data_IF_871433931858
#
_entry.id   IF_871433931858
#
_cell.length_a   1.000
_cell.length_b   1.000
_cell.length_c   1.000
_cell.angle_alpha   90.00
_cell.angle_beta   90.00
_cell.angle_gamma   90.00
#
_symmetry.space_group_name_H-M   'P 1'
#
loop_
_entity.id
_entity.type
_entity.pdbx_description
1 polymer ?
#
# COMPACT_ATOMS: atom_id res chain seq x y z
N UNK A 1 -2.83 -6.18 -34.34
CA UNK A 1 -3.17 -6.51 -32.97
C UNK A 1 -1.39 -6.46 -32.22
N UNK A 2 -1.32 -5.97 -31.49
CA UNK A 2 0.09 -5.72 -30.83
C UNK A 2 0.01 -6.80 -29.63
N UNK A 3 0.87 -6.98 -29.51
CA UNK A 3 0.48 -7.94 -28.32
C UNK A 3 1.00 -6.90 -26.72
N UNK A 4 0.28 -6.99 -26.12
CA UNK A 4 0.78 -6.08 -24.68
C UNK A 4 1.75 -6.75 -23.71
N UNK A 5 2.55 -5.91 -24.11
CA UNK A 5 4.42 -6.45 -23.39
C UNK A 5 4.62 -5.51 -22.08
N UNK A 6 3.71 -6.13 -20.80
CA UNK A 6 4.55 -5.65 -19.54
C UNK A 6 6.01 -4.67 -19.60
N UNK A 7 5.88 -3.24 -19.10
CA UNK A 7 6.80 -3.00 -18.95
C UNK A 7 7.44 -3.10 -17.38
N UNK A 8 8.20 -4.00 -16.68
CA UNK A 8 9.01 -4.19 -15.72
C UNK A 8 9.71 -2.60 -15.67
N UNK A 9 9.76 -1.58 -14.77
CA UNK A 9 10.46 -0.70 -14.05
C UNK A 9 11.89 -0.78 -13.76
N UNK A 10 12.61 -0.12 -14.30
CA UNK A 10 14.19 -0.34 -13.42
C UNK A 10 14.27 -0.63 -11.70
N UNK A 11 14.68 -0.99 -11.59
CA UNK A 11 15.50 -1.36 -9.97
C UNK A 11 16.59 -2.12 -9.79
N UNK A 12 17.41 -1.21 -9.40
CA UNK A 12 18.98 -0.92 -9.15
C UNK A 12 19.42 -2.62 -8.45
N UNK A 13 18.52 -2.78 -7.24
CA UNK A 13 18.79 -4.23 -6.94
C UNK A 13 18.24 -5.84 -7.45
N UNK A 14 17.27 -5.57 -8.47
CA UNK A 14 17.03 -6.89 -9.57
C UNK A 14 18.21 -6.86 -10.43
N UNK A 15 19.31 -5.77 -10.33
CA UNK A 15 20.27 -5.78 -11.94
C UNK A 15 21.40 -5.28 -11.25
N UNK A 16 21.82 -5.73 -9.83
CA UNK A 16 23.13 -5.09 -9.51
C UNK A 16 24.08 -5.25 -9.85
N UNK A 17 24.43 -6.69 -10.88
CA UNK A 17 25.74 -7.22 -11.43
C UNK A 17 25.67 -6.26 -12.49
N UNK A 18 24.34 -5.94 -13.13
CA UNK A 18 25.07 -5.07 -14.73
C UNK A 18 25.82 -4.18 -14.11
N UNK A 19 25.99 -3.48 -12.99
CA UNK A 19 26.15 -1.88 -12.10
C UNK A 19 27.39 -2.22 -11.11
N UNK A 20 28.34 -2.94 -11.69
CA UNK A 20 29.66 -3.30 -10.46
C UNK A 20 30.08 -1.41 -9.84
N UNK A 21 30.08 -1.61 -8.75
CA UNK A 21 30.04 -0.17 -7.93
C UNK A 21 32.26 -0.14 -7.84
N UNK A 22 32.22 1.16 -8.45
CA UNK A 22 33.43 1.58 -8.75
C UNK A 22 34.13 1.79 -7.62
N UNK A 23 33.37 2.09 -6.20
CA UNK A 23 33.97 2.30 -5.05
C UNK A 23 32.99 1.78 -4.21
N UNK A 24 33.14 1.37 -2.80
CA UNK A 24 32.76 0.73 -1.74
C UNK A 24 31.35 1.53 -1.30
N UNK A 25 30.29 1.17 -1.08
CA UNK A 25 28.98 1.82 -0.55
C UNK A 25 29.81 2.93 0.76
N UNK A 26 29.46 3.23 0.75
CA UNK A 26 29.43 4.76 1.94
C UNK A 26 29.33 3.84 3.06
N UNK A 27 29.56 4.51 4.10
CA UNK A 27 29.36 3.48 5.67
C UNK A 27 27.60 4.29 5.86
N UNK A 28 26.97 3.50 6.23
CA UNK A 28 25.33 3.53 6.29
C UNK A 28 25.19 3.40 7.92
N UNK A 29 26.11 3.08 8.61
CA UNK A 29 25.72 2.80 10.49
C UNK A 29 25.06 3.72 11.23
N UNK A 30 25.10 5.49 10.62
CA UNK A 30 24.22 6.48 11.15
C UNK A 30 22.84 6.31 10.66
N UNK A 31 22.43 5.90 9.37
CA UNK A 31 21.06 5.77 8.76
C UNK A 31 20.76 4.72 9.43
N UNK A 32 21.47 3.40 9.56
CA UNK A 32 21.00 2.36 9.90
C UNK A 32 20.74 1.95 11.83
N UNK A 33 21.14 3.14 12.51
CA UNK A 33 20.48 3.64 13.70
C UNK A 33 19.47 3.99 13.80
N UNK A 34 19.57 5.34 12.77
CA UNK A 34 18.14 5.91 12.92
C UNK A 34 16.94 5.51 12.56
N UNK A 35 16.65 4.24 11.39
CA UNK A 35 16.03 3.47 11.17
C UNK A 35 15.57 2.96 12.45
N UNK A 36 16.45 2.48 13.12
CA UNK A 36 16.32 1.22 14.52
C UNK A 36 15.51 2.12 15.42
N UNK A 37 16.09 3.63 15.58
CA UNK A 37 15.94 4.33 16.96
C UNK A 37 14.22 4.46 15.92
N UNK A 38 13.55 5.24 15.12
CA UNK A 38 12.76 5.24 14.48
C UNK A 38 11.60 4.33 14.94
N UNK A 39 12.08 3.34 14.56
CA UNK A 39 10.97 2.13 14.87
C UNK A 39 10.95 1.56 16.70
N UNK A 40 11.97 1.83 17.07
CA UNK A 40 11.64 1.92 18.77
C UNK A 40 10.47 3.00 18.75
N UNK A 41 10.91 4.31 18.69
CA UNK A 41 9.76 5.25 18.54
C UNK A 41 8.24 5.00 18.03
N UNK A 42 8.36 4.22 17.21
CA UNK A 42 7.24 4.29 16.53
C UNK A 42 6.32 2.57 17.29
N UNK A 43 7.15 1.86 17.19
CA UNK A 43 6.62 0.62 18.00
C UNK A 43 5.71 1.15 19.45
N UNK A 44 4.91 0.29 19.49
CA UNK A 44 3.58 0.47 20.92
C UNK A 44 5.06 -0.49 21.96
N UNK A 45 4.88 0.56 22.61
CA UNK A 45 5.52 0.46 24.26
C UNK A 45 4.99 -1.00 24.89
N UNK A 46 5.63 -1.87 26.07
CA UNK A 46 5.03 -2.54 26.76
C UNK A 46 3.69 -2.16 27.26
N UNK A 47 3.71 -0.79 27.82
CA UNK A 47 2.13 -0.67 28.38
C UNK A 47 0.81 0.14 27.14
N UNK A 48 1.14 -0.23 26.10
CA UNK A 48 0.36 0.19 24.98
C UNK A 48 -0.14 -1.13 24.00
N UNK A 49 0.92 -2.16 24.66
CA UNK A 49 0.83 -3.52 23.93
C UNK A 49 -0.64 -4.06 24.92
N UNK A 50 -1.44 -4.01 24.62
CA UNK A 50 -2.74 -4.37 26.02
C UNK A 50 -3.32 -5.66 25.67
N UNK A 51 -3.23 -6.26 24.20
CA UNK A 51 -3.93 -7.07 23.69
C UNK A 51 -3.16 -8.33 23.52
N UNK A 52 -2.96 -9.55 24.39
CA UNK A 52 -1.84 -10.44 24.41
C UNK A 52 -2.41 -11.35 23.36
N UNK A 53 -3.56 -11.92 23.49
CA UNK A 53 -4.13 -13.07 22.26
C UNK A 53 -5.86 -13.29 22.08
N UNK A 54 -6.07 -13.48 21.01
CA UNK A 54 -7.57 -14.02 20.66
C UNK A 54 -7.50 -15.51 20.26
N UNK A 55 -8.42 -15.74 21.01
CA UNK A 55 -8.56 -17.54 20.46
C UNK A 55 -10.11 -17.99 20.28
N UNK A 56 -10.40 -18.83 19.60
CA UNK A 56 -11.62 -19.24 19.34
C UNK A 56 -11.64 -20.69 20.25
N UNK A 57 -12.91 -20.75 21.13
CA UNK A 57 -12.89 -21.56 21.69
C UNK A 57 -14.27 -22.33 21.94
N UNK A 58 -14.78 -23.05 22.85
CA UNK A 58 -16.60 -23.47 22.88
C UNK A 58 -16.78 -24.48 22.17
N UNK A 59 -18.02 -25.15 22.04
CA UNK A 59 -17.97 -26.30 21.36
C UNK A 59 -17.97 -25.86 19.79
N UNK A 60 -17.83 -24.57 19.58
CA UNK A 60 -17.83 -24.50 18.40
C UNK A 60 -16.12 -24.98 17.54
N UNK A 61 -15.17 -24.62 18.72
CA UNK A 61 -13.85 -25.06 18.32
C UNK A 61 -13.69 -26.84 18.60
N UNK A 62 -14.57 -27.42 19.51
CA UNK A 62 -14.23 -28.54 19.52
C UNK A 62 -15.61 -29.24 18.37
N UNK A 63 -16.06 -28.58 17.82
CA UNK A 63 -16.67 -29.41 16.65
C UNK A 63 -17.90 -30.21 17.59
N UNK A 64 -18.61 -29.57 18.33
CA UNK A 64 -19.36 -30.53 19.48
C UNK A 64 -21.15 -29.55 19.52
N UNK A 65 -21.12 -28.74 18.10
CA UNK A 65 -22.37 -27.53 18.55
C UNK A 65 -23.22 -28.70 18.10
N UNK A 66 -24.31 -28.51 18.68
CA UNK A 66 -25.70 -29.42 18.51
C UNK A 66 -26.73 -28.47 17.81
N UNK A 67 -27.70 -28.90 17.15
CA UNK A 67 -28.27 -28.19 16.42
C UNK A 67 -29.59 -27.26 16.92
N UNK A 68 -29.78 -26.43 16.67
CA UNK A 68 -30.35 -25.37 17.66
C UNK A 68 -29.80 -24.40 18.32
N UNK A 69 -28.56 -24.70 18.17
CA UNK A 69 -27.75 -23.97 19.30
C UNK A 69 -26.64 -23.25 18.42
N UNK A 70 -26.55 -22.40 17.53
CA UNK A 70 -25.51 -21.52 17.00
C UNK A 70 -24.43 -20.56 17.47
N UNK A 71 -24.41 -20.92 18.30
CA UNK A 71 -23.09 -20.17 19.40
C UNK A 71 -21.77 -20.84 19.04
N UNK A 72 -20.92 -19.46 18.87
CA UNK A 72 -19.60 -19.69 18.74
C UNK A 72 -18.84 -18.66 19.77
N UNK A 73 -17.69 -19.30 20.35
CA UNK A 73 -16.92 -18.26 21.43
C UNK A 73 -15.70 -18.07 21.38
N UNK A 74 -15.21 -16.71 21.52
CA UNK A 74 -13.92 -16.22 21.42
C UNK A 74 -13.35 -15.62 22.77
N UNK A 75 -11.87 -15.87 23.36
CA UNK A 75 -11.50 -15.67 24.64
C UNK A 75 -10.43 -14.25 24.21
N UNK A 76 -10.60 -12.98 24.21
CA UNK A 76 -9.91 -12.05 24.38
C UNK A 76 -8.87 -11.84 25.64
N UNK A 77 -7.46 -12.52 25.28
CA UNK A 77 -6.83 -12.29 26.45
C UNK A 77 -5.89 -11.24 26.90
N UNK A 78 -5.96 -10.25 27.64
CA UNK A 78 -5.50 -8.76 27.97
C UNK A 78 -4.55 -8.95 28.78
N UNK A 79 -3.44 -7.97 28.25
CA UNK A 79 -1.76 -7.96 29.61
C UNK A 79 -2.56 -7.23 31.16
N UNK A 80 -3.26 -6.34 31.25
CA UNK A 80 -4.11 -5.88 31.55
C UNK A 80 -5.44 -6.27 32.28
N UNK A 81 -5.52 -5.71 33.76
CA UNK A 81 -6.55 -6.13 34.18
C UNK A 81 -8.23 -5.65 33.68
N UNK A 82 -8.97 -6.51 33.16
CA UNK A 82 -10.11 -5.82 32.60
C UNK A 82 -11.05 -5.39 33.53
N UNK A 83 -11.30 -3.90 33.60
CA UNK A 83 -12.26 -2.87 33.77
C UNK A 83 -13.72 -2.90 33.78
N UNK A 84 -13.83 -1.85 33.16
CA UNK A 84 -14.92 -1.50 31.65
C UNK A 84 -14.84 -1.80 30.54
N UNK A 85 -15.78 -2.78 29.95
CA UNK A 85 -15.87 -2.91 28.14
C UNK A 85 -16.89 -2.06 28.01
N UNK A 86 -17.07 -1.62 26.66
CA UNK A 86 -17.97 -0.87 26.13
C UNK A 86 -17.91 -1.77 25.00
N UNK A 87 -19.38 -1.62 24.09
CA UNK A 87 -19.89 -2.91 23.02
C UNK A 87 -20.96 -1.42 21.75
N UNK A 88 -20.15 -1.78 20.90
CA UNK A 88 -20.72 -0.96 19.70
C UNK A 88 -20.58 -1.40 18.67
N UNK A 89 -21.57 -1.51 18.10
CA UNK A 89 -21.97 -1.99 16.54
C UNK A 89 -21.50 -1.00 15.55
N UNK A 90 -21.14 -0.93 14.66
CA UNK A 90 -20.67 -0.38 13.12
C UNK A 90 -20.99 -1.22 11.98
N UNK A 91 -21.09 -0.13 11.27
CA UNK A 91 -21.04 -0.78 9.30
C UNK A 91 -20.43 -2.23 9.27
N UNK A 92 -19.45 -2.40 10.07
CA UNK A 92 -18.26 -3.47 9.80
C UNK A 92 -18.90 -4.63 10.76
N UNK A 93 -19.72 -4.70 11.33
CA UNK A 93 -19.89 -5.37 12.68
C UNK A 93 -19.85 -4.70 13.85
N UNK A 94 -19.17 -4.96 14.73
CA UNK A 94 -19.13 -4.64 16.26
C UNK A 94 -17.55 -4.13 16.65
N UNK A 95 -17.27 -3.38 17.55
CA UNK A 95 -16.45 -3.40 18.34
C UNK A 95 -16.49 -3.43 19.93
N UNK A 96 -15.14 -4.02 20.62
CA UNK A 96 -15.09 -4.26 22.23
C UNK A 96 -14.30 -3.08 22.22
N UNK A 97 -14.35 -2.06 23.36
CA UNK A 97 -13.85 -0.88 23.39
C UNK A 97 -13.37 -0.95 25.16
N UNK A 98 -11.80 -1.14 25.63
CA UNK A 98 -11.75 -0.28 26.86
C UNK A 98 -10.75 0.79 27.13
N UNK A 99 -10.56 1.01 28.26
CA UNK A 99 -9.66 2.29 28.20
C UNK A 99 -8.06 2.49 27.35
N UNK A 100 -7.77 1.28 27.11
CA UNK A 100 -6.58 1.03 27.03
C UNK A 100 -6.18 0.34 25.32
N UNK A 101 -7.56 -0.50 25.09
CA UNK A 101 -7.61 -0.98 23.57
C UNK A 101 -9.12 -1.38 23.39
N UNK A 102 -8.83 -1.71 21.59
CA UNK A 102 -10.49 -1.72 20.83
C UNK A 102 -10.01 -3.15 19.96
N UNK A 103 -10.82 -4.59 20.56
CA UNK A 103 -10.78 -5.62 19.60
C UNK A 103 -11.90 -5.09 18.46
N UNK A 104 -12.10 -4.65 17.16
CA UNK A 104 -13.08 -5.04 16.05
C UNK A 104 -13.05 -6.25 15.54
N UNK A 105 -14.48 -6.16 15.66
CA UNK A 105 -14.60 -8.26 15.08
C UNK A 105 -15.64 -7.75 13.85
N UNK A 106 -14.78 -8.13 12.95
CA UNK A 106 -15.34 -7.87 11.04
C UNK A 106 -16.21 -9.23 10.70
N UNK A 107 -17.58 -9.00 10.46
CA UNK A 107 -18.42 -9.71 9.93
C UNK A 107 -18.20 -9.86 8.40
N UNK A 108 -18.39 -11.29 8.09
CA UNK A 108 -18.13 -11.45 7.00
C UNK A 108 -19.03 -13.02 6.44
N UNK A 109 -19.38 -13.21 5.37
CA UNK A 109 -19.76 -14.41 4.67
C UNK A 109 -18.86 -15.27 3.66
N UNK A 110 -19.43 -16.46 3.59
CA UNK A 110 -18.62 -17.37 2.90
C UNK A 110 -18.94 -16.75 1.30
N UNK A 111 -18.39 -17.09 0.18
CA UNK A 111 -18.31 -16.52 -1.06
C UNK A 111 -19.66 -16.76 -1.59
N UNK A 112 -20.30 -18.39 -1.83
CA UNK A 112 -21.31 -18.30 -2.28
C UNK A 112 -22.70 -17.23 -1.95
N UNK A 113 -22.81 -16.86 -0.82
CA UNK A 113 -23.42 -16.01 -0.05
C UNK A 113 -23.73 -14.65 -0.56
N UNK A 114 -22.62 -14.22 -0.85
CA UNK A 114 -22.40 -13.21 -1.67
C UNK A 114 -23.44 -12.10 -2.57
N UNK A 115 -23.23 -13.78 -3.51
CA UNK A 115 -24.18 -13.64 -4.21
C UNK A 115 -25.99 -13.58 -4.29
N UNK A 116 -26.38 -13.83 -3.21
CA UNK A 116 -27.79 -13.72 -2.28
C UNK A 116 -27.92 -12.91 -1.23
N UNK A 117 -27.14 -11.06 -1.35
CA UNK A 117 -27.48 -10.58 -0.71
C UNK A 117 -28.59 -9.53 -1.51
N UNK A 118 -29.04 -9.20 -0.16
CA UNK A 118 -30.08 -8.38 -0.04
C UNK A 118 -30.15 -6.99 0.54
N UNK A 119 -30.11 -5.52 -0.40
CA UNK A 119 -29.05 -4.37 0.33
C UNK A 119 -29.24 -3.73 1.20
N UNK A 120 -31.21 -4.27 1.28
CA UNK A 120 -32.05 -3.62 2.82
C UNK A 120 -31.92 -4.17 3.93
N UNK A 121 -31.40 -5.81 3.95
CA UNK A 121 -31.30 -6.58 5.17
C UNK A 121 -29.84 -6.52 6.01
N UNK A 122 -28.76 -6.80 4.32
CA UNK A 122 -27.55 -7.12 5.16
C UNK A 122 -26.32 -6.17 4.61
N UNK A 123 -25.33 -6.52 5.47
CA UNK A 123 -24.34 -5.62 5.23
C UNK A 123 -23.76 -5.48 3.83
N UNK A 124 -23.11 -4.37 3.80
CA UNK A 124 -22.71 -3.85 2.32
C UNK A 124 -21.63 -4.68 1.91
N UNK A 125 -21.95 -5.29 0.33
CA UNK A 125 -21.08 -6.33 -0.51
C UNK A 125 -19.62 -5.45 0.00
N UNK A 126 -18.78 -4.24 -0.58
CA UNK A 126 -17.91 -4.08 0.07
C UNK A 126 -17.22 -4.65 0.99
N UNK A 127 -18.12 -3.80 2.54
CA UNK A 127 -17.52 -4.13 3.88
C UNK A 127 -16.98 -6.02 3.88
N UNK A 128 -18.40 -6.70 3.41
CA UNK A 128 -17.66 -7.57 3.12
C UNK A 128 -16.76 -8.46 2.84
N UNK A 129 -16.69 -8.13 1.37
CA UNK A 129 -15.17 -8.37 0.76
C UNK A 129 -13.97 -8.30 1.12
N UNK A 130 -13.89 -6.77 1.84
CA UNK A 130 -12.71 -6.69 2.30
C UNK A 130 -12.47 -6.93 3.96
N UNK A 131 -13.50 -7.45 4.68
CA UNK A 131 -13.08 -8.59 5.68
C UNK A 131 -12.39 -9.79 5.42
N UNK A 132 -13.19 -10.49 3.87
CA UNK A 132 -12.54 -11.68 3.31
C UNK A 132 -11.14 -11.18 2.65
N UNK A 133 -10.64 -10.07 2.13
CA UNK A 133 -9.11 -9.34 1.77
C UNK A 133 -8.74 -9.72 3.06
N UNK A 134 -9.03 -8.95 4.24
CA UNK A 134 -8.38 -8.89 5.09
C UNK A 134 -8.11 -10.45 5.90
N UNK A 135 -8.56 -11.70 5.74
CA UNK A 135 -8.18 -13.10 5.83
C UNK A 135 -7.08 -12.96 4.67
N UNK A 136 -7.41 -13.19 3.47
CA UNK A 136 -6.00 -13.35 2.66
C UNK A 136 -4.86 -12.51 2.97
N UNK A 137 -5.33 -11.33 3.32
CA UNK A 137 -3.65 -10.58 3.57
C UNK A 137 -3.06 -11.05 4.99
N UNK A 138 -3.74 -11.26 5.66
CA UNK A 138 -3.24 -12.19 7.01
C UNK A 138 -2.76 -13.41 6.98
N UNK A 139 -3.09 -14.44 5.87
CA UNK A 139 -2.33 -15.80 5.64
C UNK A 139 -1.46 -15.21 4.58
N UNK A 140 -1.48 -14.51 3.59
CA UNK A 140 -0.35 -14.19 2.79
C UNK A 140 1.17 -13.51 3.65
N UNK A 141 0.45 -12.71 4.60
CA UNK A 141 1.94 -11.71 5.18
C UNK A 141 2.62 -12.54 6.14
N UNK A 142 1.53 -13.64 6.82
CA UNK A 142 2.27 -14.57 7.82
C UNK A 142 3.13 -16.07 7.09
N UNK A 143 2.91 -16.36 5.34
CA UNK A 143 3.59 -17.40 5.18
C UNK A 143 4.58 -16.51 4.20
N UNK A 144 4.49 -14.84 3.83
CA UNK A 144 5.83 -14.48 2.51
C UNK A 144 6.05 -13.11 3.34
N UNK A 145 5.91 -12.80 4.30
CA UNK A 145 6.31 -11.46 4.81
C UNK A 145 6.67 -11.21 6.56
N UNK A 146 6.91 -12.38 7.13
CA UNK A 146 6.74 -12.75 8.51
C UNK A 146 8.15 -12.12 9.15
N UNK A 147 9.35 -11.92 8.37
CA UNK A 147 10.49 -11.53 8.08
C UNK A 147 10.47 -10.05 9.34
N UNK A 148 11.43 -9.78 10.56
CA UNK A 148 11.83 -8.86 11.39
C UNK A 148 11.85 -7.71 10.36
N UNK A 149 12.82 -7.70 9.32
CA UNK A 149 13.29 -6.24 8.72
C UNK A 149 12.13 -6.25 7.73
N UNK A 150 11.30 -6.97 7.18
CA UNK A 150 10.00 -6.65 6.58
C UNK A 150 8.60 -5.60 7.23
N UNK A 151 8.80 -6.61 8.73
CA UNK A 151 7.14 -5.41 9.80
C UNK A 151 8.11 -4.30 10.07
N UNK A 152 9.72 -4.00 10.52
CA UNK A 152 10.16 -2.93 10.44
C UNK A 152 9.75 -1.62 9.45
N UNK A 153 10.01 -2.35 8.41
CA UNK A 153 10.13 -1.35 7.23
C UNK A 153 8.45 -0.83 6.79
N UNK A 154 7.65 -2.05 6.90
CA UNK A 154 6.37 -1.31 6.97
C UNK A 154 5.92 -0.55 7.60
N UNK A 155 6.49 -0.48 9.00
CA UNK A 155 6.06 0.22 9.98
C UNK A 155 6.44 2.11 9.78
N UNK A 156 7.82 2.02 9.11
CA UNK A 156 8.52 3.41 8.69
C UNK A 156 7.84 3.81 8.02
N UNK A 157 7.21 3.18 6.59
CA UNK A 157 6.49 3.34 5.44
C UNK A 157 5.82 3.72 5.88
N UNK A 158 4.71 3.12 6.75
CA UNK A 158 3.52 3.82 7.40
C UNK A 158 3.30 5.76 8.23
N UNK A 159 4.64 5.36 9.08
CA UNK A 159 4.98 7.05 9.26
C UNK A 159 5.40 7.76 8.04
N UNK A 160 6.61 7.50 7.36
CA UNK A 160 6.37 8.17 6.25
C UNK A 160 5.33 8.46 5.54
N UNK A 161 4.16 7.78 5.30
CA UNK A 161 2.88 7.97 4.62
C UNK A 161 2.12 9.43 5.04
N UNK A 162 2.57 9.16 6.93
CA UNK A 162 1.34 10.01 7.43
C UNK A 162 2.38 11.62 7.21
N UNK A 163 3.29 11.32 7.15
CA UNK A 163 4.05 12.69 7.36
C UNK A 163 4.46 13.45 6.12
N UNK A 164 4.32 12.75 4.87
CA UNK A 164 4.41 12.77 3.48
C UNK A 164 3.09 12.80 2.84
N UNK A 165 2.11 13.39 2.47
CA UNK A 165 1.03 13.72 2.22
C UNK A 165 0.70 13.22 0.61
N UNK A 166 1.76 13.16 0.17
CA UNK A 166 2.52 12.88 -1.22
C UNK A 166 2.35 11.38 -1.56
N UNK A 167 2.08 10.72 -0.37
CA UNK A 167 2.38 9.07 -0.22
C UNK A 167 0.81 9.24 0.24
N UNK A 168 -0.40 9.46 0.79
CA UNK A 168 -1.26 8.96 0.60
C UNK A 168 -2.16 8.18 -0.26
N UNK A 169 -1.93 8.27 -1.47
CA UNK A 169 -2.72 7.26 -2.11
C UNK A 169 -1.81 5.94 -2.71
N UNK A 170 -0.81 5.53 -1.91
CA UNK A 170 -0.61 4.29 -1.15
C UNK A 170 -1.47 3.17 -0.87
N UNK A 171 -2.55 3.26 -2.04
CA UNK A 171 -3.52 2.15 -2.14
C UNK A 171 -4.14 1.92 -3.27
N UNK A 172 -5.14 0.94 -3.57
CA UNK A 172 -4.91 0.32 -4.98
C UNK A 172 -5.39 1.26 -6.14
N UNK A 173 -5.37 2.73 -6.19
CA UNK A 173 -5.85 3.27 -7.56
C UNK A 173 -4.78 4.32 -8.43
N UNK A 174 -4.72 4.03 -9.38
CA UNK A 174 -3.31 3.87 -10.13
C UNK A 174 -3.07 4.83 -10.72
N UNK A 175 -3.25 6.16 -11.96
CA UNK A 175 -2.55 7.15 -12.39
C UNK A 175 -2.59 8.48 -12.11
N UNK A 176 -3.46 9.43 -11.74
CA UNK A 176 -3.35 10.85 -11.11
C UNK A 176 -2.83 10.49 -9.88
N UNK A 177 -2.98 9.75 -9.12
CA UNK A 177 -2.13 9.13 -7.52
C UNK A 177 -0.74 8.69 -7.97
N UNK A 178 -0.50 8.50 -8.99
CA UNK A 178 1.19 7.84 -8.77
C UNK A 178 1.64 8.78 -9.47
N UNK A 179 1.43 9.59 -10.47
CA UNK A 179 2.58 10.67 -10.22
C UNK A 179 3.01 11.63 -9.00
N UNK A 180 1.68 11.80 -7.73
CA UNK A 180 1.84 12.12 -6.51
C UNK A 180 3.06 10.82 -5.88
N UNK A 181 2.94 10.04 -5.43
CA UNK A 181 3.63 9.17 -5.21
C UNK A 181 5.34 8.94 -6.07
N UNK A 182 5.44 9.20 -7.18
CA UNK A 182 6.34 9.28 -7.96
C UNK A 182 7.18 10.19 -7.81
N UNK A 183 6.54 11.88 -7.95
CA UNK A 183 7.60 13.20 -7.91
C UNK A 183 8.14 13.13 -5.95
N UNK A 184 6.97 12.80 -5.46
CA UNK A 184 7.59 13.02 -3.78
C UNK A 184 8.81 11.79 -4.01
N UNK A 185 8.39 9.98 -4.23
CA UNK A 185 9.23 9.48 -4.31
C UNK A 185 10.94 10.44 -4.42
N UNK A 186 10.80 10.38 -5.83
CA UNK A 186 11.92 11.36 -6.21
C UNK A 186 12.87 11.88 -6.05
N UNK A 187 11.70 13.04 -5.06
CA UNK A 187 12.28 14.09 -4.12
C UNK A 187 13.07 13.37 -3.48
N UNK A 188 12.46 12.46 -2.22
CA UNK A 188 12.73 12.22 -1.29
C UNK A 188 14.23 11.26 -1.35
N UNK A 189 14.23 10.42 -2.65
CA UNK A 189 15.47 10.36 -3.05
C UNK A 189 16.50 10.84 -3.54
N UNK A 190 16.77 11.83 -3.64
CA UNK A 190 17.57 13.06 -3.94
C UNK A 190 18.10 13.44 -2.44
N UNK A 191 16.82 13.73 -1.69
CA UNK A 191 17.42 14.61 -0.16
C UNK A 191 18.00 13.24 0.68
N UNK A 192 17.72 11.50 0.32
CA UNK A 192 18.13 10.71 1.26
C UNK A 192 19.48 10.30 0.69
N UNK A 193 20.10 10.37 -0.63
CA UNK A 193 21.87 10.62 -1.30
C UNK A 193 22.52 12.02 -0.63
N UNK A 194 21.91 12.51 -0.02
CA UNK A 194 22.85 14.13 0.30
C UNK A 194 22.57 13.72 1.99
N UNK A 195 22.06 12.79 2.40
CA UNK A 195 22.40 12.33 3.93
C UNK A 195 20.91 13.02 5.16
N UNK A 196 20.15 13.27 3.54
CA UNK A 196 18.74 14.16 4.58
C UNK A 196 17.92 12.84 5.55
N UNK A 197 18.40 11.88 6.02
CA UNK A 197 17.72 10.65 6.11
C UNK A 197 17.10 11.40 7.75
N UNK A 198 17.79 11.70 8.66
CA UNK A 198 17.37 12.58 9.61
C UNK A 198 16.03 13.39 9.65
N UNK A 199 16.05 14.03 8.74
CA UNK A 199 14.75 14.93 7.93
C UNK A 199 13.54 13.84 8.06
N UNK A 200 14.09 13.02 7.05
CA UNK A 200 13.25 12.23 6.34
C UNK A 200 12.47 11.04 7.38
N UNK A 201 12.77 10.47 8.21
CA UNK A 201 12.43 10.09 9.62
C UNK A 201 11.87 10.80 10.48
N UNK A 202 11.68 12.28 10.58
CA UNK A 202 11.19 13.49 11.26
C UNK A 202 12.16 12.72 12.92
N UNK A 203 12.90 12.89 12.76
CA UNK A 203 13.86 13.00 14.08
C UNK A 203 14.42 15.31 14.02
N UNK A 204 14.11 15.70 12.93
CA UNK A 204 14.32 16.76 13.34
C UNK A 204 13.12 17.67 12.98
N UNK A 205 11.85 17.47 13.71
CA UNK A 205 10.34 17.85 13.24
C UNK A 205 9.64 17.67 11.72
N UNK A 206 8.60 18.58 11.96
CA UNK A 206 8.54 18.57 10.45
C UNK A 206 8.95 18.54 9.16
N UNK A 207 9.12 17.54 8.18
CA UNK A 207 9.54 17.52 6.94
C UNK A 207 8.72 17.51 5.92
N UNK A 208 7.14 17.71 6.02
CA UNK A 208 6.21 17.64 4.86
C UNK A 208 6.72 18.36 3.73
N UNK A 209 7.34 19.97 3.91
CA UNK A 209 7.27 20.86 3.65
C UNK A 209 8.55 20.39 2.59
N UNK A 210 9.58 19.62 2.41
CA UNK A 210 10.79 18.97 1.69
C UNK A 210 10.03 18.69 0.28
N UNK A 211 8.81 17.82 0.48
CA UNK A 211 8.12 17.61 -0.80
C UNK A 211 8.14 18.84 -2.07
N UNK A 212 7.98 20.10 -1.14
CA UNK A 212 6.98 21.12 -2.09
C UNK A 212 8.00 22.37 -1.75
N UNK A 213 9.14 22.50 -1.16
CA UNK A 213 9.85 23.51 -1.34
C UNK A 213 11.50 22.99 -1.61
N UNK A 214 12.23 24.37 -2.09
CA UNK A 214 13.98 24.28 -2.07
C UNK A 214 14.65 24.01 -1.07
N UNK A 215 15.12 23.05 -1.11
CA UNK A 215 16.03 22.70 0.17
C UNK A 215 17.68 22.71 0.05
N UNK A 216 18.55 22.86 1.23
CA UNK A 216 19.86 23.13 0.36
C UNK A 216 20.59 21.59 1.62
N UNK A 217 21.36 20.79 1.08
CA UNK A 217 22.02 19.57 2.09
C UNK A 217 23.63 19.36 1.42
N UNK A 218 24.86 19.74 2.39
CA UNK A 218 25.85 20.08 2.06
C UNK A 218 26.25 20.72 1.08
N UNK A 219 25.90 21.96 0.87
CA UNK A 219 25.91 23.00 -0.21
C UNK A 219 25.12 22.69 -1.65
N UNK A 220 24.51 21.27 -1.43
CA UNK A 220 23.62 20.77 -2.95
C UNK A 220 22.12 21.49 -2.60
N UNK A 221 21.49 22.38 -3.54
CA UNK A 221 20.12 22.76 -3.53
C UNK A 221 19.55 21.36 -4.47
N UNK A 222 18.49 20.92 -4.09
CA UNK A 222 17.45 19.75 -4.56
C UNK A 222 15.92 20.72 -4.10
N UNK A 223 15.44 20.91 -5.84
CA UNK A 223 14.27 21.41 -6.26
C UNK A 223 13.51 19.99 -5.96
N UNK A 224 11.86 20.36 -5.56
CA UNK A 224 11.71 19.05 -5.12
C UNK A 224 10.91 18.64 -6.60
N UNK A 225 10.67 17.59 -7.08
CA UNK A 225 9.51 17.09 -8.69
C UNK A 225 8.37 17.68 -8.53
N UNK A 226 8.21 18.16 -9.64
CA UNK A 226 6.89 18.51 -9.87
C UNK A 226 6.41 17.91 -10.81
N UNK A 227 4.66 17.90 -10.68
CA UNK A 227 3.80 17.06 -10.78
C UNK A 227 3.95 17.19 -12.54
N UNK A 228 3.86 15.95 -13.28
CA UNK A 228 3.60 15.69 -14.84
C UNK A 228 2.78 15.48 -15.07
N UNK A 229 1.74 14.52 -14.67
CA UNK A 229 0.70 14.47 -15.37
C UNK A 229 -0.77 15.28 -15.45
N UNK A 230 -0.97 15.50 -16.74
CA UNK A 230 -2.57 16.22 -17.08
C UNK A 230 -3.48 15.47 -17.32
N UNK A 231 -4.60 15.56 -16.72
CA UNK A 231 -5.56 14.98 -16.88
C UNK A 231 -6.01 15.44 -18.19
N UNK A 232 -6.45 14.57 -19.80
CA UNK A 232 -6.94 14.88 -20.66
C UNK A 232 -8.65 15.52 -20.56
N UNK A 233 -8.43 16.17 -21.71
CA UNK A 233 -9.66 16.93 -21.84
C UNK A 233 -10.83 16.21 -21.82
N UNK A 234 -12.25 16.55 -20.68
CA UNK A 234 -13.36 15.51 -20.99
C UNK A 234 -13.38 16.03 -22.51
N UNK A 235 -13.77 15.03 -23.19
CA UNK A 235 -14.59 14.79 -24.16
C UNK A 235 -15.79 15.13 -23.89
N UNK A 236 -16.85 16.17 -24.86
CA UNK A 236 -17.74 16.86 -25.01
C UNK A 236 -18.64 15.55 -25.87
N UNK A 237 -19.72 14.86 -24.71
CA UNK A 237 -20.30 14.19 -25.77
C UNK A 237 -20.80 14.60 -27.00
N UNK A 238 -20.41 14.39 -28.10
CA UNK A 238 -20.85 14.68 -29.27
C UNK A 238 -19.36 15.07 -30.37
N UNK A 239 -18.86 14.54 -30.40
CA UNK A 239 -17.51 14.51 -31.15
C UNK A 239 -16.94 12.86 -31.42
N UNK A 240 -17.79 12.04 -31.52
CA UNK A 240 -17.38 10.79 -32.35
C UNK A 240 -18.08 11.21 -33.70
N UNK A 241 -16.41 11.37 -34.67
CA UNK A 241 -16.89 11.03 -36.21
C UNK A 241 -16.02 12.08 -36.99
N UNK A 242 -14.73 11.55 -37.42
CA UNK A 242 -13.83 12.19 -37.91
C UNK A 242 -12.38 12.05 -38.22
N UNK A 243 -12.18 10.58 -37.50
CA UNK A 243 -10.29 10.36 -37.69
C UNK A 243 -10.94 8.74 -37.81
N UNK A 244 -10.93 9.03 -39.29
CA UNK A 244 -10.77 7.29 -39.75
C UNK A 244 -11.35 7.24 -41.87
N UNK A 245 -10.24 8.37 -42.43
CA UNK A 245 -10.30 8.28 -43.71
C UNK A 245 -8.34 8.01 -43.88
N UNK A 246 -7.72 7.91 -43.51
CA UNK A 246 -6.15 7.15 -44.27
C UNK A 246 -6.88 6.69 -45.64
N UNK A 247 -6.66 7.54 -46.43
CA UNK A 247 -6.99 7.03 -48.30
C UNK A 247 -6.02 6.00 -47.98
N UNK A 248 -6.11 5.15 -48.84
CA UNK A 248 -4.54 4.08 -49.55
C UNK A 248 -3.51 4.37 -50.76
N UNK A 249 -2.73 3.65 -50.59
CA UNK A 249 -1.67 4.33 -51.37
C UNK A 249 -1.69 4.09 -52.97
N UNK A 250 -1.85 5.40 -53.21
CA UNK A 250 -1.94 5.09 -54.66
C UNK A 250 -0.85 4.20 -55.59
N UNK A 251 -0.88 3.43 -56.39
CA UNK A 251 -0.12 2.59 -57.09
C UNK A 251 1.26 3.29 -57.61
N UNK A 252 2.19 2.84 -57.08
CA UNK A 252 3.68 2.61 -57.82
C UNK A 252 3.74 1.24 -59.03
N UNK A 253 4.09 2.08 -60.42
CA UNK A 253 4.21 1.37 -61.33
C UNK A 253 5.09 0.03 -61.65
N UNK A 254 4.21 -1.32 -61.87
CA UNK A 254 5.38 -2.14 -61.95
C UNK A 254 5.75 -1.80 -63.56
N UNK A 255 7.45 -2.06 -63.57
CA UNK A 255 8.46 -1.87 -64.11
C UNK A 255 9.11 -3.32 -64.43
N UNK A 256 8.58 -3.95 -65.08
CA UNK A 256 8.87 -5.35 -65.50
C UNK A 256 10.50 -5.18 -66.23
N UNK A 257 11.09 -6.29 -65.38
CA UNK A 257 12.25 -6.71 -65.82
C UNK A 257 12.27 -7.75 -66.52
N UNK A 258 12.76 -7.92 -67.61
CA UNK A 258 12.56 -9.53 -68.21
C UNK A 258 13.86 -10.39 -68.01
N UNK A 259 13.95 -11.55 -68.16
CA UNK A 259 15.05 -12.45 -68.05
C UNK A 259 15.50 -12.95 -69.42
N UNK A 260 16.59 -12.66 -69.97
CA UNK A 260 17.22 -13.42 -71.03
C UNK A 260 19.07 -12.48 -70.80
N UNK A 261 20.09 -13.40 -71.07
CA UNK A 261 20.68 -14.97 -71.24
C UNK A 261 21.22 -15.42 -69.73
#
# INVERSE_FOLDING_TARGET
>A
FRPFVPHIPFDFYLCEMAFPRVKPAPDETSFSEALLKRNQDLAPNSAEQQIEEVRQVGSYKKGTMTTGHNVADLVVILKILPTFLTMLTNETGFEISSSDATVKILITTVPPNLRKLDPELHLDIKVLQSALAAIRHARWFEENASQSTVKVLIRLLKDLRIRFPGFEPLTPWILDLLDMVCYTAQTLVRILSHGGFRKILGQEGDASYLASEISTWDGVIVTPSEKAYEKPPEKKEGEEEEENTEEPPQGEEEESMETQE
#
